data_IF_223652684320
#
_entry.id   IF_223652684320
#
_cell.length_a   1.000
_cell.length_b   1.000
_cell.length_c   1.000
_cell.angle_alpha   90.00
_cell.angle_beta   90.00
_cell.angle_gamma   90.00
#
_symmetry.space_group_name_H-M   'P 1'
#
loop_
_entity.id
_entity.type
_entity.pdbx_description
1 polymer ?
#
# COMPACT_ATOMS: atom_id res chain seq x y z
N UNK A 1 6.82 -17.42 8.49
CA UNK A 1 6.15 -17.13 7.31
C UNK A 1 6.61 -15.61 6.53
N UNK A 2 6.73 -15.24 5.61
CA UNK A 2 7.31 -14.26 5.31
C UNK A 2 6.02 -13.62 4.10
N UNK A 3 5.75 -12.19 4.62
CA UNK A 3 4.43 -11.33 3.70
C UNK A 3 5.01 -10.64 2.85
N UNK A 4 4.48 -10.61 1.84
CA UNK A 4 5.48 -10.02 0.10
C UNK A 4 3.97 -9.72 0.35
N UNK A 5 3.83 -8.38 0.62
CA UNK A 5 2.46 -7.39 -0.49
C UNK A 5 2.68 -6.92 -1.39
N UNK A 6 1.58 -7.08 -1.94
CA UNK A 6 1.98 -6.95 -3.78
C UNK A 6 0.46 -6.10 -4.42
N UNK A 7 0.64 -5.30 -5.35
CA UNK A 7 -0.49 -5.35 -5.88
C UNK A 7 -0.68 -5.05 -7.59
N UNK A 8 -1.10 -4.91 -8.14
CA UNK A 8 -1.33 -4.93 -9.85
C UNK A 8 -0.93 -3.54 -10.24
N UNK A 9 -0.40 -2.79 -11.54
CA UNK A 9 -0.66 -2.02 -12.40
C UNK A 9 -2.28 -1.92 -12.83
N UNK A 10 -2.14 -0.58 -12.65
CA UNK A 10 -4.01 0.04 -13.49
C UNK A 10 -4.58 -1.06 -14.90
N UNK A 11 -3.46 -1.41 -15.52
CA UNK A 11 -3.59 -2.36 -16.48
C UNK A 11 -3.42 -3.92 -16.55
N UNK A 12 -3.33 -4.22 -15.24
CA UNK A 12 -2.69 -5.28 -14.60
C UNK A 12 -1.84 -6.06 -15.64
N UNK A 13 -0.94 -5.59 -16.23
CA UNK A 13 0.10 -6.03 -17.10
C UNK A 13 1.39 -6.65 -15.87
N UNK A 14 1.62 -5.87 -14.76
CA UNK A 14 2.62 -5.81 -14.00
C UNK A 14 1.87 -6.27 -12.60
N UNK A 15 2.54 -7.19 -11.68
CA UNK A 15 2.82 -7.36 -10.32
C UNK A 15 3.68 -6.55 -9.49
N UNK A 16 3.41 -6.27 -8.53
CA UNK A 16 4.56 -5.60 -7.74
C UNK A 16 4.86 -6.28 -6.55
N UNK A 17 5.64 -6.19 -6.17
CA UNK A 17 6.18 -7.21 -4.64
C UNK A 17 6.91 -5.91 -4.00
N UNK A 18 6.65 -6.17 -2.90
CA UNK A 18 7.37 -4.84 -1.85
C UNK A 18 7.79 -5.69 -0.90
N UNK A 19 9.08 -5.02 -0.38
CA UNK A 19 10.34 -6.03 1.24
C UNK A 19 10.62 -6.62 0.12
N UNK A 20 11.08 -7.20 -0.79
CA UNK A 20 12.27 -8.15 -1.37
C UNK A 20 13.44 -7.72 -0.83
N UNK A 21 13.95 -8.69 0.29
CA UNK A 21 15.60 -8.50 0.51
C UNK A 21 16.17 -8.34 -0.50
N UNK A 22 17.28 -7.14 -0.71
CA UNK A 22 18.48 -6.77 -1.24
C UNK A 22 18.57 -5.40 -2.03
N UNK A 23 19.00 -5.50 -2.86
CA UNK A 23 19.49 -3.80 -3.47
C UNK A 23 18.33 -3.19 -3.68
N UNK A 24 17.37 -3.93 -4.54
CA UNK A 24 15.99 -3.45 -4.91
C UNK A 24 14.55 -4.01 -3.69
N UNK A 25 14.30 -2.60 -3.17
CA UNK A 25 13.32 -3.24 -2.28
C UNK A 25 11.75 -3.62 -3.15
N UNK A 26 11.79 -3.19 -4.20
CA UNK A 26 10.35 -3.52 -5.34
C UNK A 26 10.94 -4.20 -6.56
N UNK A 27 10.14 -5.67 -6.48
CA UNK A 27 10.11 -6.38 -8.10
C UNK A 27 8.69 -6.01 -8.57
N UNK A 28 8.91 -6.58 -9.90
CA UNK A 28 7.77 -6.91 -10.66
C UNK A 28 7.76 -7.71 -11.80
N UNK A 29 6.09 -8.28 -11.53
CA UNK A 29 6.44 -9.78 -12.59
C UNK A 29 5.87 -9.05 -13.90
N UNK A 30 6.35 -9.16 -14.87
CA UNK A 30 5.29 -9.03 -16.06
C UNK A 30 4.23 -10.23 -16.27
N UNK A 31 2.97 -9.69 -16.44
CA UNK A 31 2.68 -10.68 -16.88
C UNK A 31 2.45 -11.51 -18.37
N UNK A 32 2.56 -10.41 -18.89
CA UNK A 32 2.88 -10.42 -20.71
C UNK A 32 4.35 -11.42 -20.98
N UNK A 33 5.35 -11.02 -20.58
CA UNK A 33 6.44 -11.98 -20.73
C UNK A 33 6.83 -12.96 -19.95
N UNK A 34 6.49 -13.06 -18.69
CA UNK A 34 6.63 -13.78 -17.44
C UNK A 34 8.18 -13.66 -17.01
N UNK A 35 8.52 -12.12 -16.77
CA UNK A 35 9.86 -11.93 -16.94
C UNK A 35 9.56 -11.08 -15.14
N UNK A 36 10.66 -11.49 -14.47
CA UNK A 36 10.91 -10.62 -13.06
C UNK A 36 11.50 -9.81 -13.47
N UNK A 37 11.81 -8.08 -12.84
CA UNK A 37 12.83 -7.55 -13.29
C UNK A 37 12.49 -6.58 -11.71
N UNK A 38 13.82 -5.49 -10.91
CA UNK A 38 13.39 -4.52 -10.82
C UNK A 38 12.37 -3.61 -11.23
N UNK A 39 11.91 -2.90 -9.58
CA UNK A 39 10.97 -1.58 -10.32
C UNK A 39 11.85 -0.45 -9.80
N UNK A 40 11.44 0.22 -10.91
CA UNK A 40 12.06 2.15 -10.24
C UNK A 40 10.89 2.64 -9.63
N UNK A 41 11.01 2.17 -8.47
CA UNK A 41 10.16 2.70 -6.94
C UNK A 41 10.90 3.30 -6.15
N UNK A 42 10.46 4.56 -6.04
CA UNK A 42 11.39 5.15 -4.89
C UNK A 42 10.01 5.38 -3.44
N UNK A 43 10.03 4.04 -2.98
CA UNK A 43 9.16 4.32 -1.48
C UNK A 43 10.26 4.62 -0.22
N UNK A 44 9.67 5.67 0.54
CA UNK A 44 10.21 6.09 1.88
C UNK A 44 10.69 4.93 2.42
N UNK A 45 9.93 4.10 2.90
CA UNK A 45 9.56 2.96 3.73
C UNK A 45 9.55 2.09 3.44
N UNK A 46 10.40 1.08 2.31
CA UNK A 46 10.43 -0.49 1.67
C UNK A 46 10.13 -1.51 1.89
N UNK A 47 10.74 -1.04 3.40
CA UNK A 47 11.10 -2.26 4.38
C UNK A 47 10.19 -2.71 5.28
N UNK A 48 8.59 -2.05 5.28
CA UNK A 48 7.48 -2.46 5.89
C UNK A 48 6.75 -3.67 5.84
N UNK A 49 6.49 -4.60 7.25
CA UNK A 49 5.83 -5.29 7.19
C UNK A 49 5.00 -5.32 6.95
N UNK A 50 3.26 -6.34 6.68
CA UNK A 50 1.67 -6.17 6.82
C UNK A 50 1.63 -4.99 6.34
N UNK A 51 2.53 -4.07 5.28
CA UNK A 51 1.91 -3.06 4.80
C UNK A 51 0.72 -3.36 3.77
N UNK A 52 -0.85 -2.75 3.84
CA UNK A 52 -1.14 -2.65 2.64
C UNK A 52 -1.19 -2.17 1.55
N UNK A 53 -1.10 -2.46 0.42
CA UNK A 53 -0.71 -1.53 -0.88
C UNK A 53 -2.08 -2.07 -2.10
N UNK A 54 -2.36 -0.83 -2.72
CA UNK A 54 -3.34 -0.70 -3.43
C UNK A 54 -3.17 0.38 -4.56
N UNK A 55 -3.89 0.15 -5.57
CA UNK A 55 -3.70 0.71 -7.09
C UNK A 55 -4.62 1.76 -7.34
N UNK A 56 -4.39 2.96 -7.46
CA UNK A 56 -5.53 4.05 -7.69
C UNK A 56 -5.42 3.23 -9.51
N UNK A 57 -6.48 2.89 -10.26
CA UNK A 57 -6.65 2.21 -11.79
C UNK A 57 -6.82 3.68 -12.57
N UNK A 58 -6.93 4.83 -11.42
CA UNK A 58 -7.23 5.85 -12.91
C UNK A 58 -5.77 6.67 -12.80
N UNK A 59 -4.88 6.79 -12.06
CA UNK A 59 -3.10 6.99 -12.04
C UNK A 59 -2.77 6.53 -12.22
N UNK A 60 -2.41 5.48 -12.13
CA UNK A 60 -1.80 4.22 -11.60
C UNK A 60 -0.83 4.23 -10.87
N UNK A 61 -1.09 5.32 -9.82
CA UNK A 61 -0.24 5.51 -8.71
C UNK A 61 -0.77 3.97 -7.51
N UNK A 62 0.60 3.96 -6.97
CA UNK A 62 0.43 2.69 -5.74
C UNK A 62 0.57 3.29 -4.41
N UNK A 63 -0.59 2.86 -3.51
CA UNK A 63 -0.14 3.86 -2.00
C UNK A 63 -0.03 2.48 -1.16
N UNK A 64 0.98 2.30 -0.73
CA UNK A 64 1.53 1.61 0.81
C UNK A 64 1.55 2.02 2.18
N UNK A 65 0.33 1.97 3.01
CA UNK A 65 0.11 2.32 3.97
C UNK A 65 0.77 1.25 5.61
N UNK A 66 1.37 2.10 6.06
CA UNK A 66 1.72 1.99 7.97
C UNK A 66 2.53 0.54 7.61
N UNK A 67 2.40 -0.58 8.57
CA UNK A 67 2.45 -1.85 8.33
C UNK A 67 3.73 -1.90 10.10
N UNK A 68 3.31 -3.19 10.83
CA UNK A 68 3.50 -3.82 11.98
C UNK A 68 4.56 -3.86 12.24
N UNK A 69 5.34 -3.42 11.41
CA UNK A 69 7.10 -3.09 11.59
C UNK A 69 8.23 -1.95 11.67
N UNK A 70 6.87 -1.14 11.51
CA UNK A 70 7.54 0.39 11.68
C UNK A 70 6.37 1.38 12.77
N UNK A 71 7.42 1.40 14.08
CA UNK A 71 6.98 1.65 14.78
C UNK A 71 5.97 2.68 15.23
N UNK A 72 5.93 3.92 13.93
CA UNK A 72 5.18 4.66 13.75
C UNK A 72 3.58 4.40 13.49
N UNK A 73 3.39 3.61 12.72
CA UNK A 73 2.41 2.83 12.09
C UNK A 73 1.72 3.94 11.38
N UNK A 74 1.88 5.63 10.91
CA UNK A 74 0.83 6.62 10.64
C UNK A 74 1.54 6.77 9.46
N UNK A 75 2.05 6.16 8.96
CA UNK A 75 2.41 6.90 6.88
C UNK A 75 1.68 6.16 6.43
N UNK A 76 1.55 6.65 4.99
CA UNK A 76 1.32 6.77 3.63
C UNK A 76 1.84 7.16 2.57
N UNK A 77 3.21 5.89 1.90
CA UNK A 77 3.64 6.02 0.95
C UNK A 77 3.26 5.72 -0.05
N UNK A 78 3.57 6.38 -0.64
CA UNK A 78 2.38 6.52 -2.47
C UNK A 78 3.76 6.63 -3.62
N UNK A 79 3.86 5.95 -4.49
CA UNK A 79 4.65 5.62 -5.34
C UNK A 79 5.47 7.31 -5.67
N UNK A 80 6.40 7.09 -5.09
CA UNK A 80 7.32 8.81 -5.36
C UNK A 80 7.10 10.04 -4.29
N UNK A 81 6.38 9.32 -3.60
CA UNK A 81 5.73 10.69 -2.46
C UNK A 81 4.97 10.35 -1.15
N UNK A 82 5.38 11.03 0.08
CA UNK A 82 4.59 10.27 1.10
C UNK A 82 3.59 11.41 1.58
N UNK A 83 2.55 10.86 2.16
CA UNK A 83 1.20 11.71 3.17
C UNK A 83 1.54 10.86 4.68
N UNK A 84 0.26 11.91 5.27
CA UNK A 84 0.25 11.18 6.53
C UNK A 84 -0.73 9.77 6.41
N UNK A 85 -1.19 8.89 7.74
CA UNK A 85 -1.95 7.87 7.54
C UNK A 85 -2.49 7.62 8.76
N UNK A 86 -3.59 7.11 9.04
CA UNK A 86 -3.82 7.21 10.58
C UNK A 86 -3.17 5.79 10.97
N UNK A 87 -2.63 6.00 12.37
CA UNK A 87 -2.11 5.26 13.25
C UNK A 87 -3.13 3.68 12.82
N UNK A 88 -2.22 2.52 12.53
CA UNK A 88 -2.90 1.45 12.44
C UNK A 88 -2.18 0.07 11.70
N UNK A 89 -1.96 -0.76 12.22
CA UNK A 89 -1.47 -2.42 11.84
C UNK A 89 -2.70 -3.26 11.75
N UNK A 90 -1.91 -4.42 11.38
CA UNK A 90 -3.32 -5.68 10.68
C UNK A 90 -4.85 -5.11 10.25
N UNK A 91 -4.17 -4.24 9.67
CA UNK A 91 -5.68 -3.71 8.99
C UNK A 91 -6.17 -4.49 7.34
N UNK A 92 -6.88 -4.13 6.37
CA UNK A 92 -7.04 -4.40 5.29
C UNK A 92 -7.52 -3.32 4.33
N UNK A 93 -7.16 -3.41 3.16
CA UNK A 93 -7.30 -2.18 2.17
C UNK A 93 -8.16 -2.43 0.99
N UNK A 94 -8.57 -1.78 0.11
CA UNK A 94 -8.94 -1.85 -1.34
C UNK A 94 -9.65 -0.82 -1.88
N UNK A 95 -9.47 -0.58 -3.26
CA UNK A 95 -9.92 0.13 -3.93
C UNK A 95 -11.49 0.43 -4.36
N UNK A 96 -12.34 1.52 -4.15
CA UNK A 96 -13.81 1.77 -4.39
C UNK A 96 -14.18 2.22 -4.84
N UNK A 97 -14.76 1.27 -6.36
CA UNK A 97 -14.91 1.81 -7.75
C UNK A 97 -16.17 2.92 -7.50
N UNK A 98 -17.30 3.18 -7.12
CA UNK A 98 -18.02 3.65 -6.99
C UNK A 98 -17.71 5.17 -6.49
N UNK A 99 -16.90 4.97 -5.22
CA UNK A 99 -16.23 6.40 -4.54
C UNK A 99 -15.07 7.00 -5.12
N UNK A 100 -14.00 6.07 -6.08
CA UNK A 100 -13.09 6.31 -6.43
C UNK A 100 -12.11 6.74 -5.30
N UNK A 101 -12.08 6.26 -4.52
CA UNK A 101 -10.69 6.11 -3.21
C UNK A 101 -10.79 4.88 -2.70
N UNK A 102 -9.58 5.06 -1.58
CA UNK A 102 -8.81 3.46 -1.18
C UNK A 102 -9.37 3.65 0.14
N UNK A 103 -10.25 2.56 0.85
CA UNK A 103 -10.78 2.20 1.74
C UNK A 103 -9.46 1.58 2.76
N UNK A 104 -9.63 1.85 4.39
CA UNK A 104 -8.85 0.82 4.87
C UNK A 104 -10.07 0.61 6.31
N UNK A 105 -9.77 -0.76 6.60
CA UNK A 105 -10.78 -1.16 7.30
C UNK A 105 -10.17 -2.10 8.33
N UNK A 106 -10.54 -2.29 9.62
CA UNK A 106 -10.24 -3.47 10.51
C UNK A 106 -8.49 -2.44 11.27
N UNK A 107 -7.81 -3.93 12.02
CA UNK A 107 -6.60 -3.54 12.59
C UNK A 107 -6.66 -2.82 13.76
N UNK A 108 -5.48 -2.38 14.44
CA UNK A 108 -6.12 -2.15 15.69
C UNK A 108 -4.40 -1.13 15.47
N UNK A 109 -4.51 0.64 16.55
CA UNK A 109 -3.50 1.11 16.87
C UNK A 109 -2.47 0.19 18.14
N UNK A 110 -1.54 0.83 18.83
CA UNK A 110 -0.54 0.47 19.57
C UNK A 110 -1.68 0.44 21.36
N UNK A 111 -2.57 1.43 21.32
CA UNK A 111 -3.87 1.42 22.68
C UNK A 111 -4.80 1.16 22.03
N UNK A 112 -5.85 0.79 20.92
CA UNK A 112 -7.33 0.65 20.38
C UNK A 112 -7.44 0.04 19.47
N UNK A 113 -8.18 -0.83 19.39
CA UNK A 113 -9.18 -1.64 18.33
C UNK A 113 -9.46 -0.17 17.52
N UNK A 114 -8.85 -0.62 16.08
CA UNK A 114 -9.59 0.51 15.22
C UNK A 114 -10.76 0.01 14.29
N UNK A 115 -11.95 -0.01 14.57
CA UNK A 115 -13.55 -0.65 14.24
C UNK A 115 -14.09 0.22 13.42
N UNK A 116 -13.27 1.86 12.96
CA UNK A 116 -14.03 2.92 11.87
C UNK A 116 -13.32 2.65 10.29
N UNK A 117 -14.43 2.91 9.65
CA UNK A 117 -13.87 2.67 7.65
C UNK A 117 -13.20 4.12 7.97
N UNK A 118 -11.65 4.40 7.31
CA UNK A 118 -11.48 5.23 6.88
C UNK A 118 -11.07 5.21 5.18
N UNK A 119 -11.62 6.15 4.63
CA UNK A 119 -11.74 6.30 3.32
C UNK A 119 -9.98 7.39 2.60
N UNK A 120 -9.59 7.29 1.76
CA UNK A 120 -8.96 8.17 1.52
C UNK A 120 -9.60 8.41 -0.25
N UNK A 121 -9.43 9.94 -0.59
CA UNK A 121 -9.64 10.24 -2.07
C UNK A 121 -8.64 10.78 -2.12
N UNK A 122 -8.12 10.19 -3.41
CA UNK A 122 -6.66 9.94 -3.66
C UNK A 122 -6.98 11.93 -4.73
N UNK A 123 -5.47 12.73 -4.38
CA UNK A 123 -4.32 12.37 -3.94
C UNK A 123 -4.14 12.22 -2.23
N UNK A 124 -5.29 13.27 -1.31
CA UNK A 124 -5.08 13.25 -0.08
C UNK A 124 -6.15 13.35 0.57
N UNK A 125 -7.53 13.48 0.22
CA UNK A 125 -8.44 13.91 1.34
C UNK A 125 -9.32 12.37 2.12
N UNK A 126 -8.74 12.75 3.24
CA UNK A 126 -8.98 11.42 4.37
C UNK A 126 -10.54 12.05 4.65
N UNK A 127 -11.45 10.81 5.11
CA UNK A 127 -12.27 10.94 5.64
C UNK A 127 -13.01 9.75 6.31
N UNK A 128 -13.71 9.55 7.58
CA UNK A 128 -13.98 8.39 8.45
C UNK A 128 -15.44 8.06 8.32
N UNK A 129 -15.86 6.98 8.05
CA UNK A 129 -16.98 6.68 7.73
C UNK A 129 -17.72 5.68 8.91
#
# INVERSE_FOLDING_TARGET
MTNFPGTASADSKNLFFFRIPGSSPVYQFSVETGNWSPATAAFTAPNVEGVGAVTDPNSDLIYIAGGYSDPAHTFLDVWNYKVAFADRTYYTSGWCKSRQSIMYWGGYSDTTRNNFLTELKPPGEWSTL
#
